data_IF_363267021922
#
_entry.id   IF_363267021922
#
_cell.length_a   1.000
_cell.length_b   1.000
_cell.length_c   1.000
_cell.angle_alpha   90.00
_cell.angle_beta   90.00
_cell.angle_gamma   90.00
#
_symmetry.space_group_name_H-M   'P 1'
#
loop_
_entity.id
_entity.type
_entity.pdbx_description
1 polymer ?
#
# COMPACT_ATOMS: atom_id res chain seq x y z
N UNK A 1 8.60 25.73 12.77
CA UNK A 1 8.25 23.96 12.42
C UNK A 1 8.96 23.65 11.65
N UNK A 2 9.67 22.36 11.18
CA UNK A 2 10.46 21.91 9.59
C UNK A 2 9.38 21.68 8.99
N UNK A 3 9.17 22.32 7.64
CA UNK A 3 7.88 22.71 6.59
C UNK A 3 7.98 21.21 5.94
N UNK A 4 6.71 20.61 5.80
CA UNK A 4 7.01 19.46 4.96
C UNK A 4 7.73 19.41 3.34
N UNK A 5 8.16 17.99 3.22
CA UNK A 5 8.98 17.77 2.15
C UNK A 5 8.66 17.04 1.30
N UNK A 6 7.99 15.88 1.80
CA UNK A 6 7.84 14.57 1.05
C UNK A 6 6.42 14.39 1.49
N UNK A 7 5.40 14.03 1.12
CA UNK A 7 4.34 13.28 1.13
C UNK A 7 4.45 11.84 0.07
N UNK A 8 3.84 10.65 1.13
CA UNK A 8 4.16 9.34 0.79
C UNK A 8 2.29 8.42 0.60
N UNK A 9 2.18 8.49 -0.58
CA UNK A 9 0.63 7.79 -0.90
C UNK A 9 0.99 6.28 -0.99
N UNK A 10 -0.18 5.82 -0.34
CA UNK A 10 -0.77 4.60 -0.62
C UNK A 10 -0.84 4.79 -2.28
N UNK A 11 -1.26 3.63 -2.92
CA UNK A 11 -2.16 3.34 -4.22
C UNK A 11 -3.37 3.33 -4.38
N UNK A 12 -3.51 1.61 -4.22
CA UNK A 12 -4.97 1.49 -4.12
C UNK A 12 -5.88 1.52 -3.09
N UNK A 13 -7.11 2.18 -3.27
CA UNK A 13 -7.81 2.91 -1.97
C UNK A 13 -7.51 4.63 -1.57
N UNK A 14 -6.34 4.95 -2.04
CA UNK A 14 -5.61 6.17 -1.51
C UNK A 14 -5.78 7.08 -2.22
N UNK A 15 -4.89 6.89 -3.99
CA UNK A 15 -4.39 7.26 -5.03
C UNK A 15 -5.45 6.93 -6.32
N UNK A 16 -5.70 5.48 -6.36
CA UNK A 16 -6.18 4.83 -7.66
C UNK A 16 -7.35 4.06 -6.76
N UNK A 17 -8.47 4.22 -7.28
CA UNK A 17 -9.51 3.43 -7.25
C UNK A 17 -9.63 1.49 -6.78
N UNK A 18 -10.21 1.48 -5.97
CA UNK A 18 -10.38 -0.40 -5.61
C UNK A 18 -11.84 -0.16 -5.20
N UNK A 19 -12.55 -0.33 -6.59
CA UNK A 19 -13.75 -1.04 -6.27
C UNK A 19 -13.93 -2.54 -6.18
N UNK A 20 -13.00 -2.81 -5.24
CA UNK A 20 -13.64 -4.91 -5.06
C UNK A 20 -12.12 -5.22 -5.64
N UNK A 21 -11.82 -4.52 -6.92
CA UNK A 21 -10.67 -5.30 -7.68
C UNK A 21 -9.80 -6.49 -6.78
N UNK A 22 -8.65 -5.91 -5.66
CA UNK A 22 -7.77 -6.27 -5.11
C UNK A 22 -8.14 -7.38 -4.58
N UNK A 23 -8.88 -7.32 -3.81
CA UNK A 23 -9.67 -8.08 -2.59
C UNK A 23 -10.45 -9.44 -3.70
N UNK A 24 -10.98 -9.28 -5.05
CA UNK A 24 -11.61 -10.50 -5.50
C UNK A 24 -10.50 -11.41 -6.58
N UNK A 25 -9.54 -10.21 -7.06
CA UNK A 25 -8.23 -10.87 -7.64
C UNK A 25 -7.39 -11.93 -6.14
N UNK A 26 -7.18 -11.59 -6.01
CA UNK A 26 -6.80 -12.46 -4.39
C UNK A 26 -7.70 -13.76 -3.98
N UNK A 27 -8.73 -13.34 -3.95
CA UNK A 27 -9.79 -14.81 -3.57
C UNK A 27 -9.69 -15.38 -4.71
N UNK A 28 -9.90 -15.37 -5.88
CA UNK A 28 -9.56 -15.72 -6.93
C UNK A 28 -8.48 -16.57 -7.33
N UNK A 29 -7.47 -16.35 -6.92
CA UNK A 29 -5.97 -16.83 -7.14
C UNK A 29 -6.13 -18.17 -5.94
N UNK A 30 -6.89 -17.90 -4.47
CA UNK A 30 -6.85 -18.78 -3.37
C UNK A 30 -7.65 -20.11 -3.85
N UNK A 31 -9.02 -19.47 -4.83
CA UNK A 31 -9.96 -20.74 -5.11
C UNK A 31 -9.58 -21.51 -6.02
N UNK A 32 -8.99 -21.15 -6.98
CA UNK A 32 -8.33 -21.40 -8.07
C UNK A 32 -7.10 -22.95 -7.57
N UNK A 33 -6.58 -22.27 -6.73
CA UNK A 33 -5.55 -23.65 -6.27
C UNK A 33 -6.46 -24.12 -4.46
N UNK A 34 -7.73 -24.27 -4.50
CA UNK A 34 -8.46 -24.64 -3.45
C UNK A 34 -8.28 -24.25 -1.94
N UNK A 35 -7.10 -23.35 -2.14
CA UNK A 35 -7.25 -22.63 -0.52
C UNK A 35 -8.43 -22.22 -0.11
N UNK A 36 -8.81 -22.73 1.18
CA UNK A 36 -10.31 -22.34 1.83
C UNK A 36 -10.25 -20.93 2.83
N UNK A 37 -10.90 -20.10 2.50
CA UNK A 37 -10.51 -18.85 2.62
C UNK A 37 -11.99 -17.87 2.07
N UNK A 38 -12.18 -16.53 2.57
CA UNK A 38 -13.46 -16.07 2.32
C UNK A 38 -12.86 -14.63 1.46
N UNK A 39 -13.78 -13.59 0.73
CA UNK A 39 -13.57 -12.56 0.81
C UNK A 39 -13.52 -11.57 1.83
N UNK A 40 -14.16 -11.61 2.69
CA UNK A 40 -14.28 -10.75 3.99
C UNK A 40 -12.63 -11.16 5.13
N UNK A 41 -12.13 -12.44 5.12
CA UNK A 41 -11.13 -12.99 5.63
C UNK A 41 -9.76 -11.93 4.94
N UNK A 42 -10.14 -11.98 3.48
CA UNK A 42 -8.93 -11.30 2.16
C UNK A 42 -8.60 -10.03 3.07
N UNK A 43 -10.24 -9.26 3.38
CA UNK A 43 -10.18 -7.99 3.82
C UNK A 43 -9.12 -7.72 4.86
N UNK A 44 -9.52 -8.66 6.15
CA UNK A 44 -8.35 -8.32 7.42
C UNK A 44 -6.75 -8.26 6.96
N UNK A 45 -6.18 -8.70 5.54
CA UNK A 45 -4.52 -8.61 5.12
C UNK A 45 -4.84 -7.60 4.35
N UNK A 46 -5.35 -6.79 4.25
CA UNK A 46 -5.18 -5.34 2.78
C UNK A 46 -3.88 -4.65 3.44
N UNK A 47 -3.39 -4.24 2.41
CA UNK A 47 -2.13 -3.65 3.02
C UNK A 47 -0.63 -4.01 2.77
N UNK A 48 -0.67 -5.20 3.14
CA UNK A 48 0.91 -6.22 3.59
C UNK A 48 1.18 -6.63 2.75
N UNK A 49 2.18 -7.79 2.36
CA UNK A 49 2.53 -7.75 1.68
C UNK A 49 1.83 -8.98 1.19
N UNK A 50 1.49 -9.22 0.11
CA UNK A 50 0.61 -10.20 -0.30
C UNK A 50 1.20 -12.19 -0.51
N UNK A 51 2.43 -12.28 -0.36
CA UNK A 51 2.84 -13.36 -0.32
C UNK A 51 2.71 -14.35 0.94
N UNK A 52 2.92 -13.05 1.92
CA UNK A 52 2.59 -13.72 3.58
C UNK A 52 0.98 -13.99 3.44
N UNK A 53 0.38 -13.48 2.83
CA UNK A 53 -1.20 -13.87 3.02
C UNK A 53 -1.10 -15.20 2.51
N UNK A 54 -0.79 -15.73 1.52
CA UNK A 54 -0.71 -17.29 0.54
C UNK A 54 0.09 -17.98 1.78
N UNK A 55 1.20 -17.55 2.18
CA UNK A 55 1.58 -18.40 2.77
C UNK A 55 0.74 -18.62 4.04
N UNK A 56 0.47 -17.76 4.76
CA UNK A 56 -0.81 -18.14 5.43
C UNK A 56 -1.91 -19.17 5.10
N UNK A 57 -2.26 -18.59 4.02
CA UNK A 57 -3.50 -19.21 3.62
C UNK A 57 -3.21 -21.05 3.56
N UNK A 58 -1.82 -21.42 2.99
CA UNK A 58 -1.60 -22.92 2.44
C UNK A 58 -1.10 -23.56 3.65
N UNK A 59 0.46 -22.68 4.81
CA UNK A 59 0.64 -23.18 6.19
C UNK A 59 -0.56 -23.48 7.10
N UNK A 60 -2.10 -22.74 7.19
CA UNK A 60 -3.67 -22.92 7.60
C UNK A 60 -4.09 -24.32 6.97
N UNK A 61 -4.44 -24.67 6.01
CA UNK A 61 -5.07 -25.18 4.96
C UNK A 61 -4.08 -26.68 5.53
N UNK A 62 -2.93 -26.91 6.18
CA UNK A 62 -2.30 -27.68 6.10
C UNK A 62 -2.13 -28.06 7.39
N UNK A 63 -2.75 -27.40 8.47
CA UNK A 63 -2.70 -27.71 10.23
C UNK A 63 -1.22 -27.00 10.34
N UNK A 64 -0.90 -25.82 10.14
CA UNK A 64 0.49 -25.72 10.73
C UNK A 64 0.85 -24.11 11.31
N UNK A 65 -0.38 -23.69 10.93
CA UNK A 65 -0.69 -22.12 11.47
C UNK A 65 -2.36 -22.49 12.25
N UNK A 66 -2.15 -21.13 13.18
CA UNK A 66 -3.41 -21.46 13.57
C UNK A 66 -3.86 -19.52 13.33
N UNK A 67 -2.89 -18.80 13.17
CA UNK A 67 -3.01 -17.11 13.20
C UNK A 67 -1.77 -16.49 12.08
N UNK A 68 -2.40 -15.56 11.51
CA UNK A 68 -1.23 -15.01 10.28
C UNK A 68 -0.09 -14.69 11.16
N UNK A 69 -0.26 -14.18 12.02
CA UNK A 69 1.24 -13.47 12.83
C UNK A 69 2.48 -14.90 12.49
N UNK A 70 1.88 -16.34 12.55
CA UNK A 70 2.49 -17.58 12.42
C UNK A 70 2.90 -17.46 11.18
N UNK A 71 2.60 -17.26 10.10
CA UNK A 71 2.91 -17.75 8.54
C UNK A 71 4.30 -17.68 8.46
N UNK A 72 5.26 -17.67 8.76
CA UNK A 72 6.80 -17.48 9.43
C UNK A 72 6.99 -18.71 9.97
N UNK A 73 6.54 -19.18 10.75
CA UNK A 73 6.45 -20.46 11.79
C UNK A 73 6.58 -21.78 11.47
N UNK A 74 7.57 -22.68 11.60
CA UNK A 74 7.61 -23.79 10.88
C UNK A 74 7.15 -24.13 9.41
N UNK A 75 7.48 -23.54 8.33
CA UNK A 75 7.03 -23.44 7.15
C UNK A 75 7.89 -24.50 6.26
N UNK A 76 7.55 -25.64 5.34
CA UNK A 76 8.08 -26.79 4.39
C UNK A 76 8.38 -25.70 3.53
N UNK A 77 9.24 -26.35 3.13
CA UNK A 77 9.67 -25.95 2.05
C UNK A 77 8.41 -25.68 1.00
N UNK A 78 8.07 -27.36 0.81
CA UNK A 78 6.83 -27.36 -0.24
C UNK A 78 5.75 -26.48 0.26
N UNK A 79 5.41 -26.03 1.61
CA UNK A 79 4.42 -24.97 1.75
C UNK A 79 4.54 -23.99 0.64
N UNK A 80 6.36 -23.37 0.71
CA UNK A 80 6.68 -21.89 0.87
C UNK A 80 6.20 -21.90 -0.79
N UNK A 81 6.56 -23.35 -1.53
CA UNK A 81 6.66 -23.27 -3.38
C UNK A 81 5.48 -23.47 -3.44
N UNK A 82 4.37 -24.24 -2.98
CA UNK A 82 2.85 -23.67 -3.10
C UNK A 82 2.15 -22.66 -3.11
N UNK A 83 2.81 -21.49 -2.16
CA UNK A 83 2.27 -20.30 -1.87
C UNK A 83 2.86 -19.25 -2.97
N UNK A 84 3.84 -19.77 -3.26
CA UNK A 84 4.50 -19.00 -4.23
C UNK A 84 3.36 -19.14 -5.72
N UNK A 85 3.37 -20.46 -5.96
CA UNK A 85 2.79 -20.29 -7.41
C UNK A 85 1.84 -19.78 -7.12
N UNK A 86 0.62 -19.74 -6.05
CA UNK A 86 -0.83 -19.48 -5.73
C UNK A 86 -0.48 -17.81 -5.90
N UNK A 87 0.77 -17.19 -5.58
CA UNK A 87 0.57 -15.93 -5.84
C UNK A 87 1.25 -15.08 -6.80
N UNK A 88 2.14 -15.96 -7.40
CA UNK A 88 2.39 -15.43 -9.17
C UNK A 88 0.73 -15.79 -9.90
N UNK A 89 0.03 -16.96 -9.76
CA UNK A 89 -1.24 -16.71 -10.24
C UNK A 89 -1.93 -15.44 -9.90
N UNK A 90 -1.87 -14.88 -8.81
CA UNK A 90 -2.38 -13.60 -8.76
C UNK A 90 -1.59 -12.49 -9.14
N UNK A 91 -0.60 -12.47 -9.44
CA UNK A 91 0.44 -10.92 -10.13
C UNK A 91 -0.51 -11.43 -11.35
N UNK A 92 -0.64 -12.59 -12.31
CA UNK A 92 -0.82 -12.58 -13.55
C UNK A 92 -2.54 -12.03 -13.59
N UNK A 93 -3.25 -12.33 -12.44
CA UNK A 93 -4.69 -11.45 -12.35
C UNK A 93 -4.77 -10.66 -12.22
N UNK A 94 -3.92 -9.84 -11.06
CA UNK A 94 -4.23 -8.47 -11.04
C UNK A 94 -3.53 -7.91 -12.11
N UNK A 95 -2.12 -8.19 -12.73
CA UNK A 95 -1.56 -7.55 -13.47
C UNK A 95 -2.85 -7.21 -14.81
N UNK A 96 -3.64 -8.70 -15.42
CA UNK A 96 -4.49 -8.71 -16.38
C UNK A 96 -5.42 -7.22 -15.75
N UNK A 97 -6.15 -7.32 -14.79
CA UNK A 97 -7.18 -6.69 -14.04
C UNK A 97 -6.18 -5.13 -14.39
N UNK A 98 -5.51 -4.53 -13.97
CA UNK A 98 -5.53 -3.29 -13.86
C UNK A 98 -4.74 -3.08 -15.52
N UNK A 99 -4.57 -3.90 -16.35
CA UNK A 99 -4.13 -3.88 -18.03
C UNK A 99 -5.68 -3.38 -18.80
N UNK A 100 -6.67 -3.54 -18.02
CA UNK A 100 -8.00 -3.71 -18.87
C UNK A 100 -8.39 -2.57 -17.97
N UNK A 101 -8.36 -1.71 -16.88
CA UNK A 101 -8.68 -0.86 -15.93
C UNK A 101 -7.55 -0.12 -15.06
N UNK A 102 -7.58 1.18 -15.17
CA UNK A 102 -7.01 2.02 -13.77
C UNK A 102 -7.46 3.26 -13.94
N UNK A 103 -8.54 3.69 -12.74
CA UNK A 103 -8.64 4.86 -12.31
C UNK A 103 -7.86 5.43 -11.52
N UNK A 104 -7.79 6.88 -11.60
CA UNK A 104 -7.27 7.86 -10.39
C UNK A 104 -8.16 8.08 -9.39
N UNK A 105 -8.43 8.09 -7.80
CA UNK A 105 -9.43 8.63 -7.42
C UNK A 105 -9.69 10.20 -7.36
N UNK A 106 -10.20 10.48 -7.77
CA UNK A 106 -10.92 11.95 -7.95
C UNK A 106 -9.96 13.26 -7.47
N UNK A 107 -8.74 14.10 -7.85
CA UNK A 107 -8.41 14.60 -7.27
C UNK A 107 -7.02 14.37 -7.00
N UNK A 108 -6.54 13.31 -7.29
CA UNK A 108 -5.32 12.93 -6.95
C UNK A 108 -4.51 13.43 -7.49
N UNK A 109 -4.37 13.73 -8.69
CA UNK A 109 -3.31 14.48 -10.19
C UNK A 109 -3.41 15.80 -9.45
N UNK A 110 -4.48 16.55 -8.71
CA UNK A 110 -4.34 18.16 -8.85
C UNK A 110 -3.52 17.70 -7.33
N UNK A 111 -3.86 17.38 -6.33
CA UNK A 111 -2.94 17.10 -4.85
C UNK A 111 -1.55 16.88 -5.47
N UNK A 112 -1.07 16.10 -6.29
CA UNK A 112 0.52 15.97 -6.54
C UNK A 112 1.03 17.55 -7.79
N UNK A 113 -0.11 18.29 -7.70
CA UNK A 113 0.84 19.51 -8.82
C UNK A 113 0.61 20.19 -7.29
N UNK A 114 -0.40 20.25 -6.38
CA UNK A 114 -0.04 21.68 -5.33
C UNK A 114 0.99 21.27 -4.45
N UNK A 115 1.37 19.72 -4.38
CA UNK A 115 2.48 19.41 -3.77
C UNK A 115 3.79 20.15 -4.59
N UNK A 116 3.45 19.24 -5.81
CA UNK A 116 4.99 20.14 -6.11
C UNK A 116 5.00 21.19 -6.04
N UNK A 117 3.81 22.69 -6.47
CA UNK A 117 3.89 24.20 -6.54
C UNK A 117 3.95 24.29 -5.02
N UNK A 118 3.92 24.07 -4.00
CA UNK A 118 4.54 23.92 -2.30
C UNK A 118 6.23 23.71 -2.31
N UNK A 119 6.78 23.05 -3.05
CA UNK A 119 8.01 22.54 -2.90
C UNK A 119 7.78 20.92 -2.37
N UNK A 120 7.09 20.39 -2.19
CA UNK A 120 6.75 19.02 -1.61
C UNK A 120 7.10 17.87 -2.50
N UNK A 121 7.64 16.85 -2.39
CA UNK A 121 8.23 15.84 -3.45
C UNK A 121 6.95 14.77 -2.79
N UNK A 122 7.04 14.34 -4.05
CA UNK A 122 5.12 12.71 -4.16
C UNK A 122 6.13 11.81 -4.05
N UNK A 123 5.98 10.79 -3.51
CA UNK A 123 6.10 9.57 -3.42
C UNK A 123 5.01 8.52 -3.68
N UNK A 124 5.01 7.46 -4.12
CA UNK A 124 4.25 6.54 -3.84
C UNK A 124 4.49 5.27 -3.03
N UNK A 125 4.28 4.53 -1.89
CA UNK A 125 4.21 3.07 -2.16
C UNK A 125 3.36 2.32 -1.97
N UNK A 126 3.25 0.72 -1.89
CA UNK A 126 2.75 -0.37 -1.93
C UNK A 126 3.16 -1.06 -1.80
N UNK A 127 2.16 -2.03 -1.04
CA UNK A 127 2.19 -3.27 -1.30
C UNK A 127 2.11 -4.52 -2.06
N UNK A 128 1.80 -3.85 -3.52
CA UNK A 128 2.24 -4.49 -4.60
C UNK A 128 3.51 -5.14 -5.37
N UNK A 129 3.97 -6.06 -5.77
CA UNK A 129 4.91 -6.34 -6.80
C UNK A 129 5.69 -5.23 -7.68
N UNK A 130 6.21 -5.02 -7.92
CA UNK A 130 7.01 -3.90 -8.87
C UNK A 130 6.19 -4.39 -10.13
N UNK A 131 5.81 -5.69 -11.12
CA UNK A 131 4.94 -6.04 -12.18
C UNK A 131 3.66 -5.29 -12.20
N UNK A 132 3.00 -5.12 -11.48
CA UNK A 132 1.31 -4.52 -10.70
C UNK A 132 1.91 -3.16 -11.09
N UNK A 133 3.14 -2.72 -10.24
CA UNK A 133 3.36 -1.51 -9.76
C UNK A 133 3.39 -0.33 -11.15
N UNK A 134 4.12 -1.14 -11.83
CA UNK A 134 4.61 -0.47 -13.23
C UNK A 134 3.33 -0.63 -14.17
N UNK A 135 2.24 -1.34 -14.15
CA UNK A 135 1.47 -1.51 -15.00
C UNK A 135 0.43 -0.41 -14.43
N UNK A 136 0.31 -0.13 -13.31
CA UNK A 136 -0.48 1.08 -12.61
C UNK A 136 0.11 2.66 -13.08
N UNK A 137 1.72 2.87 -12.86
CA UNK A 137 1.86 3.90 -13.23
C UNK A 137 1.96 4.19 -14.43
N UNK A 138 2.27 3.04 -15.75
CA UNK A 138 2.37 3.58 -16.93
C UNK A 138 1.40 3.72 -17.80
N UNK A 139 0.30 2.96 -17.16
CA UNK A 139 -1.85 3.16 -17.37
C UNK A 139 -2.11 4.79 -16.79
N UNK A 140 -1.43 5.09 -15.60
CA UNK A 140 -2.20 6.31 -15.09
C UNK A 140 -0.89 7.83 -15.87
N UNK A 141 -0.12 6.83 -16.16
CA UNK A 141 1.43 8.08 -16.64
C UNK A 141 2.27 8.89 -15.78
N UNK A 142 1.99 8.71 -14.60
CA UNK A 142 1.68 9.67 -13.51
C UNK A 142 3.77 10.10 -13.19
N UNK A 143 4.82 8.70 -13.44
CA UNK A 143 6.22 8.92 -12.98
C UNK A 143 6.43 9.21 -14.87
N UNK A 144 5.74 9.19 -15.97
CA UNK A 144 6.27 9.97 -17.62
C UNK A 144 5.77 11.58 -17.04
N UNK A 145 4.37 12.31 -16.84
CA UNK A 145 3.96 13.27 -16.90
C UNK A 145 5.25 13.72 -15.54
N UNK A 146 5.84 13.42 -14.59
CA UNK A 146 6.39 14.13 -13.50
C UNK A 146 5.31 14.38 -12.36
N UNK A 147 4.22 13.61 -12.51
CA UNK A 147 2.90 13.81 -11.24
C UNK A 147 3.50 13.30 -9.91
N UNK A 148 4.01 11.73 -9.72
CA UNK A 148 5.19 11.17 -8.86
C UNK A 148 6.49 11.52 -9.56
N UNK A 149 7.62 11.81 -7.90
CA UNK A 149 9.22 12.09 -8.21
C UNK A 149 9.30 10.85 -8.00
N UNK A 150 8.96 9.67 -7.25
CA UNK A 150 8.98 8.11 -7.09
C UNK A 150 7.97 6.86 -7.02
N UNK A 151 7.93 5.89 -7.25
CA UNK A 151 7.26 5.29 -6.71
C UNK A 151 7.76 3.63 -6.50
N UNK A 152 7.83 3.58 -5.07
CA UNK A 152 8.05 2.07 -4.03
C UNK A 152 7.07 1.15 -4.02
N UNK A 153 7.93 -0.30 -4.77
CA UNK A 153 7.17 -1.23 -4.21
C UNK A 153 7.75 -2.08 -3.35
N UNK A 154 7.60 -3.29 -3.10
CA UNK A 154 7.99 -4.17 -1.80
C UNK A 154 9.38 -4.45 -2.05
N UNK A 155 9.58 -4.54 -3.46
CA UNK A 155 10.57 -5.23 -3.49
C UNK A 155 12.13 -4.15 -3.57
N UNK A 156 11.85 -2.91 -3.16
CA UNK A 156 12.80 -1.90 -2.92
C UNK A 156 12.89 -2.13 -1.66
N UNK A 157 12.39 -2.78 -0.70
CA UNK A 157 13.23 -3.70 0.35
C UNK A 157 14.00 -4.44 0.10
N UNK A 158 15.55 -5.01 -0.02
CA UNK A 158 15.93 -6.49 -0.11
C UNK A 158 15.48 -7.46 0.75
N UNK A 159 14.57 -7.46 1.64
CA UNK A 159 13.84 -8.27 2.53
C UNK A 159 12.62 -8.50 1.72
N UNK A 160 12.24 -7.77 1.55
CA UNK A 160 10.70 -7.87 1.54
C UNK A 160 9.40 -7.78 2.37
N UNK A 161 10.02 -7.17 3.11
CA UNK A 161 9.31 -7.00 4.44
C UNK A 161 7.88 -6.44 4.29
N UNK A 162 7.94 -5.51 3.58
CA UNK A 162 6.74 -4.98 3.16
C UNK A 162 6.49 -3.22 4.40
N UNK A 163 5.21 -3.16 3.89
CA UNK A 163 4.40 -2.75 5.53
C UNK A 163 3.53 -3.65 6.64
N UNK A 164 3.60 -3.36 7.44
CA UNK A 164 3.71 -2.34 8.73
C UNK A 164 5.51 -1.87 8.67
N UNK A 165 6.27 -2.41 8.08
CA UNK A 165 8.00 -2.14 8.35
C UNK A 165 8.03 -0.17 7.27
N UNK A 166 9.03 0.14 8.34
CA UNK A 166 9.35 1.74 7.55
C UNK A 166 10.10 1.77 6.43
N UNK A 167 10.33 0.83 5.95
CA UNK A 167 11.69 0.56 5.23
C UNK A 167 11.52 1.27 3.60
N UNK A 168 10.10 1.06 3.37
CA UNK A 168 9.78 1.50 1.70
C UNK A 168 9.62 3.16 2.15
N UNK A 169 9.34 3.93 2.64
CA UNK A 169 9.09 5.50 3.44
C UNK A 169 10.80 6.13 3.31
N UNK A 170 12.06 4.92 4.23
CA UNK A 170 13.38 5.36 4.03
C UNK A 170 13.31 5.58 2.99
N UNK A 171 13.66 4.50 2.26
CA UNK A 171 13.68 4.22 1.10
C UNK A 171 13.59 5.47 -0.19
N UNK A 172 12.42 5.94 0.21
CA UNK A 172 11.98 7.32 -0.59
C UNK A 172 12.31 8.47 -0.33
N UNK A 173 12.52 8.72 1.21
CA UNK A 173 13.46 9.57 1.81
C UNK A 173 14.86 9.64 1.27
N UNK A 174 15.60 8.47 1.17
CA UNK A 174 17.33 8.41 0.76
C UNK A 174 17.10 9.02 -0.73
N UNK A 175 16.16 8.68 -1.98
CA UNK A 175 16.56 8.53 -3.29
C UNK A 175 15.98 10.35 -3.30
N UNK A 176 14.96 10.92 -2.54
CA UNK A 176 14.45 11.71 -2.42
C UNK A 176 15.06 13.35 -1.82
N UNK A 177 17.00 12.69 -1.41
CA UNK A 177 17.06 13.59 -0.47
C UNK A 177 16.72 14.11 0.45
N UNK A 178 15.40 13.49 1.30
CA UNK A 178 14.87 13.69 2.84
C UNK A 178 15.44 13.67 3.63
N UNK A 179 16.07 14.95 4.32
CA UNK A 179 16.89 14.69 5.41
C UNK A 179 16.51 14.14 6.98
N UNK A 180 14.88 14.34 6.91
CA UNK A 180 14.48 14.50 8.50
C UNK A 180 13.06 13.91 8.15
N UNK A 181 12.85 12.44 8.80
CA UNK A 181 10.96 12.22 8.89
C UNK A 181 10.04 13.19 9.35
N UNK A 182 10.63 14.10 10.32
CA UNK A 182 9.70 15.22 10.37
C UNK A 182 9.79 15.99 9.36
N UNK A 183 9.97 15.98 8.09
CA UNK A 183 9.45 16.28 7.06
C UNK A 183 8.72 15.71 5.92
N UNK A 184 8.11 14.38 6.48
CA UNK A 184 7.61 13.14 5.65
C UNK A 184 5.98 13.36 6.41
N UNK A 185 4.87 12.96 5.46
CA UNK A 185 3.26 12.69 5.94
C UNK A 185 3.38 11.35 5.05
N UNK A 186 2.64 10.17 5.80
CA UNK A 186 2.03 8.62 5.16
C UNK A 186 0.98 9.39 5.20
N UNK A 187 0.33 9.04 3.90
CA UNK A 187 -1.43 8.75 3.63
C UNK A 187 -1.64 7.25 3.10
N UNK A 188 -2.52 6.87 3.49
CA UNK A 188 -3.09 5.60 3.26
C UNK A 188 -4.21 5.43 3.85
N UNK A 189 -5.16 4.26 3.01
CA UNK A 189 -6.45 4.17 3.54
C UNK A 189 -6.74 2.59 4.32
N UNK A 190 -5.26 1.65 4.51
CA UNK A 190 -5.08 0.78 5.98
C UNK A 190 -4.52 0.42 7.03
N UNK A 191 -4.83 -0.01 8.16
CA UNK A 191 -3.93 -0.55 9.08
C UNK A 191 -2.43 -0.54 8.66
N UNK A 192 -2.17 -0.81 7.78
CA UNK A 192 -0.38 -1.43 7.17
C UNK A 192 0.05 0.14 7.06
N UNK A 193 -0.61 1.29 6.19
CA UNK A 193 -0.04 2.67 6.37
C UNK A 193 -0.12 3.78 7.49
N UNK A 194 -1.05 3.56 8.49
CA UNK A 194 -0.89 4.15 9.92
C UNK A 194 -0.14 3.06 10.34
N UNK A 195 0.50 2.36 10.51
CA UNK A 195 0.83 1.14 11.22
C UNK A 195 2.57 2.23 10.57
N UNK A 196 3.24 1.78 9.03
CA UNK A 196 4.22 2.37 8.35
C UNK A 196 4.63 3.58 8.45
N UNK A 197 3.73 4.75 8.74
CA UNK A 197 3.78 6.37 8.87
C UNK A 197 4.29 5.96 10.42
N UNK A 198 3.33 5.18 11.31
CA UNK A 198 3.86 5.38 12.98
C UNK A 198 5.25 4.79 12.91
N UNK A 199 5.55 3.85 12.70
CA UNK A 199 6.86 3.07 12.53
C UNK A 199 8.00 4.14 12.06
N UNK A 200 7.98 4.65 10.97
CA UNK A 200 8.63 5.41 10.40
C UNK A 200 9.04 7.00 11.28
N UNK A 201 8.12 6.88 12.06
CA UNK A 201 7.53 8.25 12.90
C UNK A 201 7.49 10.09 11.93
N UNK A 202 6.93 9.89 10.99
CA UNK A 202 6.45 10.40 10.24
C UNK A 202 5.53 11.42 10.93
N UNK A 203 5.93 12.67 10.73
CA UNK A 203 5.18 13.82 11.00
C UNK A 203 3.84 13.66 11.08
N UNK A 204 3.53 13.34 9.76
CA UNK A 204 1.57 13.35 9.95
C UNK A 204 1.40 11.91 9.52
N UNK A 205 0.26 11.29 10.17
CA UNK A 205 -0.08 9.82 9.49
C UNK A 205 -1.51 10.16 9.36
N UNK A 206 -1.66 10.24 7.87
CA UNK A 206 -3.08 10.44 8.02
C UNK A 206 -3.55 9.51 6.72
N UNK A 207 -5.32 9.05 7.68
CA UNK A 207 -6.05 8.26 7.03
C UNK A 207 -6.81 8.79 5.88
N UNK A 208 -7.07 8.02 5.03
CA UNK A 208 -8.13 8.70 3.59
C UNK A 208 -9.54 7.80 3.96
N UNK A 209 -11.09 8.32 3.89
CA UNK A 209 -11.66 7.18 3.84
C UNK A 209 -12.03 7.19 2.31
N UNK A 210 -11.59 7.31 1.11
CA UNK A 210 -11.55 6.62 0.09
C UNK A 210 -11.43 5.19 -0.54
N UNK A 211 -10.90 4.16 0.58
CA UNK A 211 -10.80 2.80 0.49
C UNK A 211 -11.87 2.41 0.90
N UNK A 212 -11.64 1.12 0.18
CA UNK A 212 -12.52 -0.27 0.67
C UNK A 212 -13.50 -0.63 2.07
N UNK A 213 -11.88 0.12 2.70
CA UNK A 213 -12.48 0.15 4.50
C UNK A 213 -12.77 1.13 5.25
N UNK A 214 -13.91 0.71 6.43
CA UNK A 214 -14.18 1.82 6.79
C UNK A 214 -13.56 1.87 8.20
N UNK A 215 -13.53 3.57 8.09
CA UNK A 215 -12.53 3.78 9.34
C UNK A 215 -12.55 3.04 10.55
N UNK A 216 -14.00 2.44 10.91
CA UNK A 216 -13.56 1.52 12.47
C UNK A 216 -12.58 0.76 12.19
N UNK A 217 -12.35 -0.01 10.74
CA UNK A 217 -10.99 -0.74 10.92
C UNK A 217 -9.85 -0.51 11.33
N UNK A 218 -9.64 1.00 11.22
CA UNK A 218 -8.03 1.32 11.46
C UNK A 218 -8.08 2.29 12.08
N UNK A 219 -9.20 2.89 12.82
CA UNK A 219 -9.75 4.23 13.43
C UNK A 219 -8.72 3.88 14.73
N UNK A 220 -8.51 2.14 15.15
CA UNK A 220 -7.98 2.27 16.65
C UNK A 220 -6.55 2.50 16.40
N UNK A 221 -5.87 2.70 15.54
CA UNK A 221 -4.52 3.04 15.01
C UNK A 221 -4.04 3.76 14.87
N UNK A 222 -2.83 4.61 15.58
CA UNK A 222 -2.07 5.72 15.73
C UNK A 222 -2.24 6.12 14.16
N UNK A 223 -3.13 7.40 14.40
CA UNK A 223 -2.77 8.67 12.95
C UNK A 223 -3.10 9.46 14.02
N UNK A 224 -2.90 10.75 12.86
CA UNK A 224 -2.89 12.41 13.54
C UNK A 224 -3.82 12.92 12.62
N UNK A 225 -4.60 12.48 11.76
CA UNK A 225 -5.23 13.44 10.80
C UNK A 225 -6.49 11.67 10.33
N UNK A 226 -7.57 12.10 9.56
CA UNK A 226 -8.83 11.67 8.75
C UNK A 226 -9.06 12.06 8.19
N UNK A 227 -9.19 12.39 6.37
CA UNK A 227 -9.58 13.10 5.65
C UNK A 227 -10.82 12.21 5.04
N UNK A 228 -11.99 12.89 3.93
CA UNK A 228 -12.44 11.78 3.03
C UNK A 228 -11.71 11.43 1.50
N UNK A 229 -10.77 11.96 1.02
CA UNK A 229 -10.45 11.72 0.35
C UNK A 229 -8.58 12.28 0.30
N UNK A 230 -7.85 12.08 -0.57
CA UNK A 230 -6.40 13.27 -1.41
C UNK A 230 -6.69 14.39 -1.50
N UNK A 231 -8.14 14.32 -2.03
CA UNK A 231 -8.48 15.85 -2.51
C UNK A 231 -8.01 16.93 -1.42
N UNK A 232 -8.75 16.68 -0.03
CA UNK A 232 -8.80 17.50 0.93
C UNK A 232 -7.15 17.31 1.82
N UNK A 233 -6.33 16.82 1.01
CA UNK A 233 -4.83 17.06 1.79
C UNK A 233 -4.40 18.34 1.50
N UNK A 234 -4.42 19.16 0.53
CA UNK A 234 -3.65 20.46 0.17
C UNK A 234 -4.41 21.44 1.34
N UNK A 235 -5.60 21.29 1.83
CA UNK A 235 -6.13 22.34 2.59
C UNK A 235 -5.67 21.71 4.63
N UNK A 236 -5.40 20.25 4.54
CA UNK A 236 -5.02 20.07 5.74
C UNK A 236 -3.66 19.84 6.02
N UNK A 237 -2.48 20.49 4.69
CA UNK A 237 -1.13 20.35 4.93
C UNK A 237 -0.91 22.22 4.71
N UNK A 238 -1.96 23.01 4.72
CA UNK A 238 -1.58 24.45 4.87
C UNK A 238 -1.85 24.70 5.87
N UNK A 239 -2.92 24.34 6.67
CA UNK A 239 -3.30 24.42 8.03
C UNK A 239 -2.64 24.23 9.08
N UNK A 240 -2.60 22.56 9.03
CA UNK A 240 -1.66 22.15 10.23
C UNK A 240 -0.08 21.77 10.12
N UNK A 241 0.59 22.12 9.03
CA UNK A 241 1.67 21.45 8.48
C UNK A 241 2.78 22.56 7.67
N UNK A 242 2.27 23.94 8.36
CA UNK A 242 2.96 24.96 7.42
C UNK A 242 3.96 25.78 9.05
#
# INVERSE_FOLDING_TARGET
MSKIKLAVFDLSGTTVQDDSGVRDCLYQAAQEHGLPTTPDEIVLHMGTNKIHLYQYLVARSRGQAADFRDFEKGQSRETLEFATQVFHRYEEIMINHYRREVKAIPGAADTFRWCHDHGIKVATNTGFHRQITEVIMDRLGWLRDGLVDLSVDVEHDPKQRGRPAPFMIFYAMGELDIQSVDQVIKIGDTPADMLEGTNAGCRGVIGVMSGSRPVTAWGCYRHTHVIPSVKELPALIASEFC
#
